data_IF_117003589582
#
_entry.id   IF_117003589582
#
_cell.length_a   1.000
_cell.length_b   1.000
_cell.length_c   1.000
_cell.angle_alpha   90.00
_cell.angle_beta   90.00
_cell.angle_gamma   90.00
#
_symmetry.space_group_name_H-M   'P 1'
#
loop_
_entity.id
_entity.type
_entity.pdbx_description
1 polymer ?
#
# COMPACT_ATOMS: atom_id res chain seq x y z
N UNK A 1 -16.31 8.76 -12.04
CA UNK A 1 -16.92 9.26 -11.21
C UNK A 1 -18.49 7.88 -10.37
N UNK A 2 -17.48 7.57 -9.80
CA UNK A 2 -18.80 6.37 -9.38
C UNK A 2 -19.82 6.75 -7.95
N UNK A 3 -20.69 7.44 -8.39
CA UNK A 3 -21.53 8.32 -7.02
C UNK A 3 -22.19 7.06 -6.25
N UNK A 4 -21.55 6.88 -4.89
CA UNK A 4 -22.13 6.22 -4.06
C UNK A 4 -23.36 6.83 -3.13
N UNK A 5 -24.57 6.46 -4.20
CA UNK A 5 -25.58 6.56 -3.47
C UNK A 5 -25.65 5.87 -2.01
N UNK A 6 -25.32 6.41 -1.43
CA UNK A 6 -25.68 6.15 0.18
C UNK A 6 -26.92 7.01 1.29
N UNK A 7 -27.76 6.45 0.87
CA UNK A 7 -28.45 7.39 2.18
C UNK A 7 -28.40 7.35 3.27
N UNK A 8 -28.43 8.22 4.05
CA UNK A 8 -28.19 8.42 5.68
C UNK A 8 -29.24 6.84 6.48
N UNK A 9 -29.98 6.59 5.92
CA UNK A 9 -30.61 5.31 6.32
C UNK A 9 -30.04 3.71 6.51
N UNK A 10 -28.85 3.80 5.51
CA UNK A 10 -27.83 2.54 5.77
C UNK A 10 -27.08 2.21 6.77
N UNK A 11 -26.91 3.61 7.46
CA UNK A 11 -25.84 3.31 8.76
C UNK A 11 -26.46 3.26 10.25
N UNK A 12 -27.72 2.21 9.83
CA UNK A 12 -28.42 1.66 11.05
C UNK A 12 -27.38 0.97 11.76
N UNK A 13 -27.70 0.72 13.24
CA UNK A 13 -26.77 -0.19 13.49
C UNK A 13 -26.89 -1.38 13.09
N UNK A 14 -26.17 -1.74 12.62
CA UNK A 14 -26.46 -3.27 11.48
C UNK A 14 -25.21 -4.16 12.35
N UNK A 15 -25.64 -5.50 12.40
CA UNK A 15 -25.13 -6.70 12.83
C UNK A 15 -23.80 -6.36 12.28
N UNK A 16 -22.28 -6.66 13.48
CA UNK A 16 -21.42 -6.91 12.88
C UNK A 16 -21.00 -7.91 11.44
N UNK A 17 -22.16 -9.04 11.31
CA UNK A 17 -21.94 -9.56 10.09
C UNK A 17 -22.04 -8.91 8.72
N UNK A 18 -23.08 -8.10 9.11
CA UNK A 18 -23.25 -6.98 7.81
C UNK A 18 -22.29 -6.42 7.80
N UNK A 19 -21.97 -5.53 8.59
CA UNK A 19 -20.83 -4.82 8.33
C UNK A 19 -19.91 -5.24 7.76
N UNK A 20 -18.92 -6.92 8.52
CA UNK A 20 -17.69 -7.20 7.37
C UNK A 20 -18.42 -7.51 6.32
N UNK A 21 -19.44 -7.79 5.84
CA UNK A 21 -20.27 -8.18 4.67
C UNK A 21 -19.88 -6.89 3.84
N UNK A 22 -20.00 -5.81 4.24
CA UNK A 22 -20.49 -4.85 3.55
C UNK A 22 -18.65 -3.79 2.89
N UNK A 23 -18.03 -4.51 4.04
CA UNK A 23 -16.61 -4.11 4.30
C UNK A 23 -15.85 -5.20 2.72
N UNK A 24 -16.38 -6.26 2.63
CA UNK A 24 -15.92 -7.04 1.47
C UNK A 24 -16.51 -6.61 0.29
N UNK A 25 -17.79 -5.93 0.35
CA UNK A 25 -18.21 -5.88 -0.98
C UNK A 25 -17.92 -4.50 -1.54
N UNK A 26 -17.34 -3.64 -0.50
CA UNK A 26 -16.59 -2.50 -0.83
C UNK A 26 -15.47 -2.35 -1.28
N UNK A 27 -14.66 -3.34 -1.03
CA UNK A 27 -13.38 -3.75 -1.55
C UNK A 27 -13.33 -4.34 -3.11
N UNK A 28 -14.12 -5.11 -3.29
CA UNK A 28 -14.39 -5.46 -4.87
C UNK A 28 -13.94 -5.11 -6.31
N UNK A 29 -13.94 -3.57 -6.06
CA UNK A 29 -13.53 -3.01 -7.09
C UNK A 29 -12.19 -2.27 -7.22
N UNK A 30 -11.70 -2.54 -5.99
CA UNK A 30 -10.47 -2.47 -5.86
C UNK A 30 -9.01 -3.74 -6.11
N UNK A 31 -9.84 -5.16 -5.55
CA UNK A 31 -9.51 -6.30 -5.84
C UNK A 31 -9.49 -5.98 -7.22
N UNK A 32 -10.25 -5.99 -8.53
CA UNK A 32 -9.99 -6.20 -9.90
C UNK A 32 -8.49 -5.41 -10.20
N UNK A 33 -8.69 -3.92 -9.70
CA UNK A 33 -7.28 -3.79 -9.89
C UNK A 33 -5.83 -4.41 -9.58
N UNK A 34 -6.21 -4.77 -8.25
CA UNK A 34 -4.78 -5.29 -7.40
C UNK A 34 -4.14 -6.79 -8.34
N UNK A 35 -5.43 -7.64 -8.33
CA UNK A 35 -4.83 -8.92 -9.06
C UNK A 35 -3.85 -9.11 -10.25
N UNK A 36 -3.64 -7.85 -11.16
CA UNK A 36 -3.13 -7.98 -12.38
C UNK A 36 -1.31 -8.06 -11.43
N UNK A 37 -1.35 -7.32 -10.48
CA UNK A 37 -0.19 -6.35 -9.59
C UNK A 37 -0.06 -7.65 -8.68
N UNK A 38 -0.36 -8.41 -8.06
CA UNK A 38 -0.44 -9.46 -7.45
C UNK A 38 0.06 -10.46 -8.07
N UNK A 39 -0.61 -10.90 -9.52
CA UNK A 39 0.00 -12.10 -10.04
C UNK A 39 1.58 -11.36 -10.53
N UNK A 40 1.62 -10.43 -11.27
CA UNK A 40 2.90 -9.84 -11.56
C UNK A 40 4.13 -10.10 -10.27
N UNK A 41 3.97 -9.71 -8.94
CA UNK A 41 4.82 -9.46 -8.00
C UNK A 41 5.14 -11.00 -7.75
N UNK A 42 4.22 -12.31 -7.74
CA UNK A 42 4.42 -13.17 -7.82
C UNK A 42 5.42 -13.94 -9.12
N UNK A 43 5.49 -13.34 -10.02
CA UNK A 43 6.04 -14.05 -11.43
C UNK A 43 7.83 -13.29 -11.07
N UNK A 44 7.96 -12.36 -10.47
CA UNK A 44 8.65 -11.60 -10.98
C UNK A 44 9.55 -12.15 -9.45
N UNK A 45 9.00 -12.77 -8.46
CA UNK A 45 9.70 -12.98 -7.15
C UNK A 45 10.26 -14.66 -7.67
N UNK A 46 9.94 -15.40 -8.49
CA UNK A 46 10.31 -16.34 -9.09
C UNK A 46 11.21 -16.65 -9.78
N UNK A 47 11.34 -15.47 -10.59
CA UNK A 47 12.54 -15.13 -11.49
C UNK A 47 13.78 -14.80 -10.71
N UNK A 48 13.34 -13.85 -9.27
CA UNK A 48 14.81 -13.40 -8.87
C UNK A 48 15.16 -14.88 -8.10
N UNK A 49 14.44 -15.95 -8.07
CA UNK A 49 15.17 -17.02 -7.38
C UNK A 49 14.02 -17.25 -6.06
N UNK A 50 13.07 -16.62 -6.13
CA UNK A 50 12.33 -16.74 -4.66
C UNK A 50 11.92 -18.54 -4.85
N UNK A 51 11.46 -19.02 -4.03
CA UNK A 51 10.79 -20.18 -3.73
C UNK A 51 9.33 -20.18 -3.69
N UNK A 52 8.37 -21.67 -4.09
CA UNK A 52 6.83 -20.94 -3.89
C UNK A 52 6.62 -20.78 -2.50
N UNK A 53 7.32 -21.18 -1.17
CA UNK A 53 6.81 -21.10 -0.06
C UNK A 53 7.60 -19.19 0.36
N UNK A 54 8.34 -19.28 -0.16
CA UNK A 54 8.74 -17.71 -0.17
C UNK A 54 7.82 -16.54 -0.39
N UNK A 55 7.35 -16.54 -1.51
CA UNK A 55 6.55 -15.33 -2.16
C UNK A 55 5.20 -15.52 -1.02
N UNK A 56 4.51 -16.40 -0.82
CA UNK A 56 3.37 -16.20 0.36
C UNK A 56 3.38 -16.07 1.80
N UNK A 57 5.02 -16.41 2.06
CA UNK A 57 5.83 -15.57 3.69
C UNK A 57 5.84 -14.28 3.20
N UNK A 58 6.45 -13.94 2.45
CA UNK A 58 7.08 -12.53 1.65
C UNK A 58 5.65 -11.31 2.06
N UNK A 59 4.91 -11.67 1.47
CA UNK A 59 3.93 -11.08 1.38
C UNK A 59 2.58 -11.20 1.98
N UNK A 60 2.41 -12.16 2.85
CA UNK A 60 1.86 -12.59 3.96
C UNK A 60 2.03 -11.74 5.27
N UNK A 61 3.86 -11.29 5.29
CA UNK A 61 4.20 -11.46 6.81
C UNK A 61 4.30 -9.70 6.55
N UNK A 62 4.84 -9.21 5.21
CA UNK A 62 4.91 -7.32 5.27
C UNK A 62 3.35 -6.87 4.47
N UNK A 63 2.74 -7.65 4.10
CA UNK A 63 1.54 -7.02 3.60
C UNK A 63 1.67 -5.63 3.15
N UNK A 64 2.42 -5.08 2.29
CA UNK A 64 3.28 -3.94 1.42
C UNK A 64 3.51 -3.75 0.46
N UNK A 65 2.08 -3.77 -0.64
CA UNK A 65 2.97 -4.39 -2.15
C UNK A 65 3.93 -3.12 -2.64
N UNK A 66 4.16 -1.90 -2.07
CA UNK A 66 5.12 -0.91 -2.70
C UNK A 66 6.78 -1.51 -2.30
N UNK A 67 6.64 -1.75 -0.77
CA UNK A 67 8.16 -1.95 -0.23
C UNK A 67 8.30 -3.62 -0.92
N UNK A 68 7.47 -4.70 -1.36
CA UNK A 68 7.44 -6.01 -1.73
C UNK A 68 7.98 -5.68 -3.20
N UNK A 69 7.64 -5.06 -3.67
CA UNK A 69 8.22 -4.48 -5.28
C UNK A 69 9.80 -4.17 -5.11
N UNK A 70 9.19 -2.88 -4.42
CA UNK A 70 11.28 -2.17 -4.32
C UNK A 70 12.08 -3.25 -3.55
N UNK A 71 11.77 -4.43 -2.93
CA UNK A 71 12.66 -5.39 -2.51
C UNK A 71 13.23 -6.33 -3.18
N UNK A 72 12.61 -6.35 -4.64
CA UNK A 72 12.29 -7.43 -5.35
C UNK A 72 13.26 -6.46 -6.34
N UNK A 73 13.21 -5.57 -6.86
CA UNK A 73 14.07 -4.31 -7.63
C UNK A 73 15.86 -4.47 -6.93
N UNK A 74 15.50 -4.25 -6.13
CA UNK A 74 16.77 -4.39 -4.99
C UNK A 74 17.97 -5.71 -4.61
N UNK A 75 16.95 -6.68 -5.01
CA UNK A 75 17.29 -8.25 -4.34
C UNK A 75 18.45 -8.55 -5.43
N UNK A 76 19.48 -9.03 -3.92
CA UNK A 76 20.69 -9.66 -4.63
C UNK A 76 20.87 -11.15 -4.62
N UNK A 77 21.86 -12.16 -4.88
CA UNK A 77 22.23 -13.20 -4.69
C UNK A 77 23.75 -13.11 -3.80
N UNK A 78 24.26 -13.41 -3.09
CA UNK A 78 23.25 -13.07 -1.49
C UNK A 78 22.71 -11.83 -1.29
N UNK A 79 21.59 -11.75 -0.34
CA UNK A 79 20.59 -10.87 -0.18
C UNK A 79 21.54 -9.99 0.97
N UNK A 80 21.51 -8.59 0.04
CA UNK A 80 21.87 -7.53 1.46
C UNK A 80 20.50 -7.12 2.21
N UNK A 81 20.88 -7.89 3.45
CA UNK A 81 19.68 -7.64 4.74
C UNK A 81 19.69 -6.27 5.10
N UNK A 82 20.24 -5.69 5.57
CA UNK A 82 20.65 -4.12 5.82
C UNK A 82 19.92 -3.18 5.00
N UNK A 83 20.03 -3.29 3.83
CA UNK A 83 19.58 -2.51 2.45
C UNK A 83 18.19 -2.75 2.06
N UNK A 84 17.88 -4.20 2.41
CA UNK A 84 16.40 -5.10 1.89
C UNK A 84 15.74 -4.35 3.37
N UNK A 85 15.95 -4.11 4.73
CA UNK A 85 15.42 -3.65 5.80
C UNK A 85 15.20 -2.14 6.00
N UNK A 86 16.07 -1.80 4.99
CA UNK A 86 15.88 0.06 5.07
C UNK A 86 15.15 0.93 3.85
N UNK A 87 15.16 -0.40 3.06
CA UNK A 87 13.90 0.04 1.84
C UNK A 87 12.91 0.06 2.61
N UNK A 88 12.72 -1.26 2.84
CA UNK A 88 11.37 -1.45 3.54
C UNK A 88 10.81 -0.88 4.27
N UNK A 89 11.71 -0.03 5.19
CA UNK A 89 11.10 0.61 6.45
C UNK A 89 11.07 2.23 5.95
N UNK A 90 11.77 2.88 4.64
CA UNK A 90 11.51 3.90 4.20
C UNK A 90 10.11 4.28 3.16
N UNK A 91 9.63 2.93 2.81
CA UNK A 91 8.37 3.09 1.79
C UNK A 91 7.07 2.64 2.91
N UNK A 92 7.77 1.69 3.79
CA UNK A 92 6.49 1.52 4.92
C UNK A 92 5.94 2.71 6.29
N UNK A 93 6.81 3.52 5.87
CA UNK A 93 6.79 4.72 6.75
C UNK A 93 5.67 5.67 6.80
N UNK A 94 5.10 5.45 5.49
CA UNK A 94 3.73 6.13 4.92
C UNK A 94 3.01 5.64 6.01
N UNK A 95 2.79 4.44 6.51
CA UNK A 95 1.81 3.87 7.37
C UNK A 95 1.88 4.33 8.74
N UNK A 96 2.97 5.06 8.72
CA UNK A 96 3.05 5.73 10.30
C UNK A 96 2.08 6.77 10.15
N UNK A 97 1.48 7.68 9.27
CA UNK A 97 0.85 8.82 8.70
C UNK A 97 -0.31 8.12 8.77
N UNK A 98 -0.78 7.40 7.84
CA UNK A 98 -1.60 6.85 7.79
C UNK A 98 -2.55 6.61 9.25
N UNK A 99 -1.35 5.50 9.92
CA UNK A 99 -1.80 5.37 11.45
C UNK A 99 -2.04 6.54 11.99
N UNK A 100 -1.22 7.43 12.59
CA UNK A 100 -1.50 9.04 13.28
C UNK A 100 -2.96 9.13 12.49
N UNK A 101 -3.29 9.65 11.57
CA UNK A 101 -4.86 9.82 10.98
C UNK A 101 -6.15 8.97 11.30
N UNK A 102 -5.87 7.93 11.53
CA UNK A 102 -6.90 7.24 12.47
C UNK A 102 -6.68 7.16 13.64
N UNK A 103 -5.67 7.86 14.78
CA UNK A 103 -5.72 7.78 15.86
C UNK A 103 -6.87 8.26 16.29
N UNK A 104 -7.79 9.63 16.27
CA UNK A 104 -8.80 10.17 16.76
C UNK A 104 -10.27 9.25 16.53
N UNK A 105 -9.98 8.20 16.07
CA UNK A 105 -11.45 7.11 15.84
C UNK A 105 -10.61 5.74 16.40
N UNK A 106 -9.48 5.45 16.75
CA UNK A 106 -9.49 4.02 17.41
C UNK A 106 -8.98 4.29 18.74
N UNK A 107 -8.48 5.89 19.41
CA UNK A 107 -7.90 5.95 20.78
C UNK A 107 -8.75 4.91 21.64
N UNK A 108 -10.28 5.08 21.63
CA UNK A 108 -10.96 4.07 22.09
C UNK A 108 -10.92 2.73 22.75
N UNK A 109 -10.40 1.89 21.46
CA UNK A 109 -10.13 0.66 21.16
C UNK A 109 -9.16 0.19 22.28
N UNK A 110 -9.33 -1.34 22.61
CA UNK A 110 -8.42 -1.91 23.60
C UNK A 110 -6.80 -2.11 22.57
N UNK A 111 -5.93 -2.21 23.00
CA UNK A 111 -4.48 -2.46 22.07
C UNK A 111 -4.70 -3.45 21.22
N UNK A 112 -5.23 -4.76 21.98
CA UNK A 112 -5.14 -5.80 21.40
C UNK A 112 -5.98 -5.72 19.94
N UNK A 113 -6.68 -5.10 19.83
CA UNK A 113 -7.51 -4.75 18.60
C UNK A 113 -6.67 -4.27 17.40
N UNK A 114 -6.27 -2.87 18.11
CA UNK A 114 -5.80 -1.82 17.31
C UNK A 114 -4.58 -2.28 16.29
N UNK A 115 -3.58 -3.15 17.44
CA UNK A 115 -2.28 -3.34 16.38
C UNK A 115 -2.41 -4.66 15.77
N UNK A 116 -3.74 -5.46 15.64
CA UNK A 116 -3.78 -6.30 14.37
C UNK A 116 -4.27 -5.24 13.13
N UNK A 117 -5.60 -4.49 13.79
CA UNK A 117 -5.93 -3.74 12.92
C UNK A 117 -4.48 -3.04 12.12
N UNK A 118 -3.62 -2.01 13.01
CA UNK A 118 -2.67 -2.01 11.55
C UNK A 118 -2.02 -2.30 10.90
N UNK A 119 -1.80 -3.65 11.51
CA UNK A 119 -1.11 -4.92 10.42
C UNK A 119 -1.60 -4.74 8.97
N UNK A 120 -2.95 -5.17 9.28
CA UNK A 120 -3.76 -5.51 7.99
C UNK A 120 -4.41 -3.67 7.16
N UNK A 121 -3.33 -2.86 8.05
CA UNK A 121 -3.78 -1.44 7.16
C UNK A 121 -3.00 -1.69 6.00
N UNK A 122 -3.96 -1.33 4.67
CA UNK A 122 -3.32 -0.70 3.41
C UNK A 122 -3.63 0.29 2.78
N UNK A 123 -3.20 1.22 1.79
CA UNK A 123 -3.55 2.46 1.32
C UNK A 123 -4.92 2.43 0.67
N UNK A 124 -5.87 0.99 0.30
CA UNK A 124 -6.98 1.21 0.01
C UNK A 124 -8.12 1.04 1.36
N UNK A 125 -7.34 0.24 2.04
CA UNK A 125 -8.36 -0.15 3.68
C UNK A 125 -8.44 1.20 4.39
N UNK A 126 -7.36 1.99 4.43
CA UNK A 126 -7.10 3.01 5.16
C UNK A 126 -7.87 4.17 4.34
N UNK A 127 -8.10 4.73 3.46
CA UNK A 127 -8.88 5.28 2.41
C UNK A 127 -10.35 5.21 2.81
N UNK A 128 -10.76 4.33 2.14
CA UNK A 128 -11.70 3.99 2.40
C UNK A 128 -12.48 3.68 3.89
N UNK A 129 -11.88 3.18 5.06
CA UNK A 129 -12.43 3.10 6.56
C UNK A 129 -11.58 5.19 7.41
N UNK A 130 -11.16 5.46 6.58
CA UNK A 130 -11.04 6.91 7.16
C UNK A 130 -12.11 7.88 6.49
N UNK A 131 -12.76 7.35 5.13
CA UNK A 131 -14.20 8.24 4.85
C UNK A 131 -14.99 7.37 5.28
N UNK A 132 -15.19 6.47 5.62
CA UNK A 132 -16.04 5.68 6.30
C UNK A 132 -16.73 6.39 7.76
N UNK A 133 -15.46 6.43 8.43
CA UNK A 133 -15.62 6.87 10.00
C UNK A 133 -16.07 8.49 9.84
N UNK A 134 -15.46 8.84 8.93
CA UNK A 134 -15.57 10.42 8.88
C UNK A 134 -17.13 10.97 8.36
N UNK A 135 -17.95 9.80 7.88
CA UNK A 135 -18.86 9.94 7.52
C UNK A 135 -20.09 9.51 8.76
N UNK A 136 -19.67 8.47 9.55
CA UNK A 136 -20.01 8.21 10.33
C UNK A 136 -19.95 8.92 11.77
N UNK A 137 -18.87 9.64 11.77
CA UNK A 137 -18.84 10.53 13.13
C UNK A 137 -19.88 11.66 13.18
N UNK A 138 -20.01 12.13 11.56
CA UNK A 138 -20.95 13.53 11.35
C UNK A 138 -22.52 13.19 11.70
N UNK A 139 -22.53 11.74 11.88
CA UNK A 139 -24.14 11.20 12.40
C UNK A 139 -24.00 10.63 13.87
N UNK A 140 -23.00 10.20 14.22
CA UNK A 140 -23.55 9.21 15.75
C UNK A 140 -22.34 9.55 16.64
N UNK A 141 -21.25 11.03 16.03
CA UNK A 141 -20.08 11.33 17.21
C UNK A 141 -18.94 10.31 16.96
N UNK A 142 -17.46 10.72 17.87
CA UNK A 142 -17.04 10.46 17.94
C UNK A 142 -16.24 8.75 18.15
N UNK A 143 -17.22 8.28 19.36
CA UNK A 143 -17.24 7.05 19.91
C UNK A 143 -17.61 5.77 18.83
N UNK A 144 -18.95 6.11 17.84
CA UNK A 144 -18.72 4.83 17.03
C UNK A 144 -18.57 5.31 15.84
N UNK A 145 -17.97 6.25 15.70
CA UNK A 145 -17.33 6.61 14.62
C UNK A 145 -16.05 5.39 12.98
N UNK A 146 -15.31 4.56 13.90
CA UNK A 146 -14.73 3.96 13.33
C UNK A 146 -15.67 2.34 13.72
N UNK A 147 -15.84 1.62 12.41
CA UNK A 147 -16.59 0.54 12.03
C UNK A 147 -15.62 -0.83 11.92
N UNK A 148 -15.11 -1.50 13.21
CA UNK A 148 -14.18 -2.13 12.91
C UNK A 148 -14.32 -3.32 12.13
N UNK A 149 -15.76 -4.52 12.39
CA UNK A 149 -16.40 -5.18 11.50
C UNK A 149 -16.17 -4.75 9.90
N UNK A 150 -16.60 -3.59 9.80
CA UNK A 150 -16.24 -3.03 8.35
C UNK A 150 -14.74 -3.00 7.53
N UNK A 151 -14.35 -2.15 8.45
CA UNK A 151 -12.44 -2.64 8.59
C UNK A 151 -12.13 -4.06 8.27
N UNK A 152 -12.17 -4.73 9.34
CA UNK A 152 -12.21 -6.25 8.83
C UNK A 152 -12.17 -6.74 7.82
N UNK A 153 -13.34 -6.61 7.41
CA UNK A 153 -14.16 -7.04 5.86
C UNK A 153 -13.46 -6.53 5.01
N UNK A 154 -12.83 -5.02 4.77
CA UNK A 154 -11.85 -4.70 3.92
C UNK A 154 -10.51 -5.51 3.71
N UNK A 155 -10.09 -5.44 5.02
CA UNK A 155 -8.53 -6.10 4.92
C UNK A 155 -8.66 -7.28 4.94
N UNK A 156 -9.72 -8.21 4.77
CA UNK A 156 -9.81 -9.64 5.14
C UNK A 156 -9.63 -9.73 3.59
N UNK A 157 -10.56 -8.79 2.75
CA UNK A 157 -10.55 -9.31 1.39
C UNK A 157 -8.76 -9.27 0.67
N UNK A 158 -8.77 -8.03 0.83
CA UNK A 158 -7.38 -6.84 0.37
C UNK A 158 -6.25 -8.09 0.85
N UNK A 159 -6.19 -8.73 2.22
CA UNK A 159 -5.14 -9.51 2.43
C UNK A 159 -5.12 -10.83 1.84
N UNK A 160 -6.18 -11.94 1.46
CA UNK A 160 -6.79 -13.33 1.08
C UNK A 160 -6.63 -13.35 -1.21
N UNK A 161 -6.97 -11.90 -0.91
CA UNK A 161 -6.42 -11.59 -2.39
C UNK A 161 -5.12 -11.45 -3.05
N UNK A 162 -4.41 -10.58 -2.31
CA UNK A 162 -2.73 -10.55 -2.09
C UNK A 162 -2.17 -11.51 -1.84
N UNK A 163 -2.15 -11.89 -0.91
CA UNK A 163 -1.51 -13.51 -0.74
C UNK A 163 -2.27 -14.35 -1.78
N UNK A 164 -3.13 -14.56 -2.03
CA UNK A 164 -3.62 -15.87 -3.18
C UNK A 164 -3.09 -15.36 -4.41
N UNK A 165 -3.29 -14.16 -4.83
CA UNK A 165 -2.83 -14.10 -5.96
C UNK A 165 -1.25 -13.72 -6.40
N UNK A 166 -0.78 -13.22 -5.16
CA UNK A 166 1.32 -13.21 -5.32
C UNK A 166 1.43 -14.63 -5.58
N UNK A 167 0.50 -16.01 -4.17
CA UNK A 167 1.15 -16.98 -4.34
C UNK A 167 1.12 -17.92 -5.76
N UNK A 168 -0.24 -17.54 -6.95
CA UNK A 168 -0.62 -18.07 -8.09
C UNK A 168 0.41 -17.73 -8.86
N UNK A 169 0.32 -16.22 -8.74
CA UNK A 169 1.66 -15.34 -9.83
C UNK A 169 2.79 -16.41 -9.35
N UNK A 170 3.27 -16.73 -8.39
CA UNK A 170 4.44 -17.44 -8.46
C UNK A 170 4.60 -19.03 -9.01
N UNK A 171 3.39 -19.60 -8.82
CA UNK A 171 3.34 -20.80 -9.61
C UNK A 171 3.17 -20.79 -11.29
N UNK A 172 2.72 -19.51 -11.57
CA UNK A 172 2.57 -19.33 -12.91
C UNK A 172 3.48 -18.85 -13.65
N UNK A 173 4.70 -18.05 -12.83
CA UNK A 173 5.45 -17.59 -13.17
C UNK A 173 6.69 -18.09 -13.86
N UNK A 174 7.02 -19.45 -13.42
CA UNK A 174 7.80 -20.70 -14.31
C UNK A 174 7.74 -20.87 -15.74
N UNK A 175 6.43 -21.25 -15.71
CA UNK A 175 5.56 -21.50 -16.69
C UNK A 175 5.63 -20.74 -18.02
N UNK A 176 5.53 -19.15 -17.64
CA UNK A 176 5.27 -17.79 -18.44
C UNK A 176 6.79 -17.56 -19.44
N UNK A 177 7.55 -18.02 -19.02
CA UNK A 177 9.47 -18.27 -19.15
C UNK A 177 9.82 -16.69 -19.05
N UNK A 178 10.63 -15.86 -19.97
CA UNK A 178 10.84 -14.70 -19.49
C UNK A 178 9.79 -13.89 -20.12
N UNK A 179 9.47 -13.18 -18.30
CA UNK A 179 8.25 -12.59 -18.28
C UNK A 179 8.38 -10.78 -18.57
N UNK A 180 10.21 -10.35 -18.97
CA UNK A 180 10.00 -8.93 -19.37
C UNK A 180 10.25 -8.97 -20.89
N UNK A 181 10.06 -10.25 -21.69
CA UNK A 181 9.53 -9.93 -23.33
C UNK A 181 8.00 -9.73 -23.11
N UNK A 182 7.43 -9.80 -22.48
CA UNK A 182 5.68 -10.18 -21.82
C UNK A 182 5.63 -8.02 -21.05
N UNK A 183 6.57 -7.89 -21.42
CA UNK A 183 6.58 -5.76 -20.33
C UNK A 183 6.07 -5.96 -18.89
N UNK A 184 6.16 -7.62 -18.50
CA UNK A 184 6.15 -6.87 -16.97
C UNK A 184 7.36 -6.25 -15.89
N UNK A 185 8.30 -5.96 -16.71
CA UNK A 185 9.19 -4.93 -16.29
C UNK A 185 8.71 -4.02 -15.86
N UNK A 186 7.46 -3.21 -17.04
CA UNK A 186 6.87 -2.03 -16.80
C UNK A 186 6.20 -1.92 -15.53
N UNK A 187 5.29 -3.16 -15.33
CA UNK A 187 4.24 -3.45 -14.06
C UNK A 187 4.52 -2.45 -12.78
N UNK A 188 5.67 -2.46 -12.64
CA UNK A 188 6.29 -1.49 -11.21
C UNK A 188 6.10 0.05 -11.24
N UNK A 189 6.92 0.54 -12.28
CA UNK A 189 6.85 1.89 -12.71
C UNK A 189 5.06 2.17 -13.30
N UNK A 190 4.36 1.32 -13.82
CA UNK A 190 3.15 1.19 -14.13
C UNK A 190 2.03 1.73 -12.72
N UNK A 191 2.36 1.03 -11.76
CA UNK A 191 1.85 1.07 -11.01
C UNK A 191 2.13 2.33 -9.82
N UNK A 192 3.29 2.81 -9.87
CA UNK A 192 3.91 3.73 -9.24
C UNK A 192 3.24 5.02 -9.68
N UNK A 193 3.18 5.26 -11.11
CA UNK A 193 2.56 6.18 -12.18
C UNK A 193 1.55 6.40 -12.12
N UNK A 194 0.58 5.58 -11.50
CA UNK A 194 -1.13 5.40 -11.46
C UNK A 194 -1.02 5.96 -9.90
N UNK A 195 -0.63 5.40 -9.37
CA UNK A 195 -0.39 6.12 -7.49
C UNK A 195 0.29 7.74 -6.99
N UNK A 196 1.34 7.73 -8.13
CA UNK A 196 1.27 9.40 -8.45
C UNK A 196 0.55 10.76 -8.64
N UNK A 197 -0.34 9.91 -10.05
CA UNK A 197 -1.52 10.38 -10.23
C UNK A 197 -2.80 10.66 -9.51
N UNK A 198 -2.12 10.23 -8.37
CA UNK A 198 -3.72 9.81 -7.80
C UNK A 198 -3.48 10.69 -6.54
N UNK A 199 -2.41 10.73 -6.52
CA UNK A 199 -1.77 12.02 -5.11
C UNK A 199 -1.72 13.27 -5.76
N UNK A 200 -1.93 13.86 -7.13
CA UNK A 200 -1.25 14.36 -7.87
C UNK A 200 -2.05 16.20 -7.71
N UNK A 201 -1.94 16.58 -6.64
CA UNK A 201 -2.10 18.54 -6.42
C UNK A 201 -1.75 19.99 -7.08
N UNK A 202 -1.12 19.41 -8.03
CA UNK A 202 -0.20 20.24 -8.78
C UNK A 202 1.07 20.43 -9.07
N UNK A 203 1.47 21.48 -9.59
CA UNK A 203 2.86 22.24 -9.95
C UNK A 203 3.33 22.10 -8.52
N UNK A 204 3.35 23.13 -7.50
CA UNK A 204 3.56 23.60 -6.65
C UNK A 204 3.66 22.36 -6.00
N UNK A 205 2.95 21.79 -5.45
CA UNK A 205 2.73 20.39 -4.29
C UNK A 205 3.79 19.16 -4.57
N UNK A 206 4.42 19.40 -6.47
CA UNK A 206 5.14 18.06 -6.97
C UNK A 206 6.38 18.27 -7.15
N UNK A 207 6.66 20.04 -6.38
CA UNK A 207 8.17 20.47 -6.23
C UNK A 207 9.29 19.26 -5.51
N UNK A 208 8.84 18.75 -4.51
CA UNK A 208 9.69 17.93 -3.46
C UNK A 208 9.55 16.58 -4.37
N UNK A 209 8.62 16.07 -4.86
CA UNK A 209 8.61 14.73 -5.97
C UNK A 209 9.69 14.76 -7.06
N UNK A 210 9.86 16.02 -7.66
CA UNK A 210 11.13 16.42 -8.97
C UNK A 210 11.99 16.89 -8.23
N UNK A 211 12.31 17.33 -7.24
CA UNK A 211 13.83 16.95 -6.45
C UNK A 211 14.25 15.50 -5.98
N UNK A 212 13.10 14.40 -5.53
CA UNK A 212 13.09 13.38 -5.03
C UNK A 212 13.72 12.85 -6.26
N UNK A 213 13.04 13.16 -7.65
CA UNK A 213 13.07 11.96 -8.56
C UNK A 213 14.92 12.55 -9.63
N UNK A 214 15.21 14.06 -9.31
CA UNK A 214 16.20 14.06 -9.53
C UNK A 214 17.52 13.46 -8.71
N UNK A 215 17.55 13.76 -7.57
CA UNK A 215 18.12 13.17 -6.47
C UNK A 215 18.44 11.42 -6.78
N UNK A 216 17.63 10.82 -6.98
CA UNK A 216 17.45 9.22 -7.33
C UNK A 216 18.22 9.15 -8.81
N UNK A 217 17.24 9.72 -9.29
CA UNK A 217 18.31 9.54 -11.17
C UNK A 217 19.95 9.58 -11.05
N UNK A 218 20.33 10.59 -10.30
CA UNK A 218 22.04 11.02 -9.79
C UNK A 218 22.04 9.52 -8.89
N UNK A 219 21.65 9.29 -7.96
CA UNK A 219 22.35 8.15 -7.54
C UNK A 219 22.04 7.47 -8.12
N UNK A 220 21.12 7.04 -8.82
CA UNK A 220 21.27 5.62 -9.64
C UNK A 220 22.52 5.98 -10.87
N UNK A 221 23.00 6.98 -11.12
CA UNK A 221 24.29 6.98 -12.44
C UNK A 221 25.43 7.04 -11.58
N UNK A 222 25.61 6.80 -10.00
CA UNK A 222 26.84 7.13 -9.46
C UNK A 222 26.93 6.65 -8.43
N UNK A 223 26.24 5.52 -7.95
CA UNK A 223 26.48 4.78 -6.48
C UNK A 223 25.72 4.05 -6.54
N UNK A 224 26.58 2.88 -5.80
CA UNK A 224 25.88 1.32 -6.09
C UNK A 224 24.57 1.02 -5.77
N UNK A 225 24.25 0.10 -6.31
CA UNK A 225 22.50 -0.29 -6.60
C UNK A 225 21.67 -0.05 -5.36
N UNK A 226 20.60 0.04 -5.09
CA UNK A 226 19.54 0.24 -4.19
C UNK A 226 19.95 1.84 -3.52
N UNK A 227 20.75 2.57 -3.19
CA UNK A 227 21.46 4.11 -2.38
C UNK A 227 20.31 4.80 -3.57
N UNK A 228 19.89 4.47 -4.51
CA UNK A 228 18.89 5.49 -5.05
C UNK A 228 17.54 6.06 -4.46
N UNK A 229 17.11 4.56 -4.10
CA UNK A 229 15.92 5.06 -2.94
C UNK A 229 16.07 5.57 -2.07
N UNK A 230 17.13 5.36 -1.08
CA UNK A 230 17.01 6.23 0.17
C UNK A 230 17.27 7.97 -0.10
N UNK A 231 18.06 7.80 -0.80
CA UNK A 231 18.69 9.21 -1.16
C UNK A 231 17.63 10.18 -2.03
N UNK A 232 16.67 9.43 -3.18
CA UNK A 232 15.54 10.18 -3.38
C UNK A 232 14.41 10.59 -2.73
N UNK A 233 14.54 9.61 -1.34
CA UNK A 233 13.30 9.92 -0.13
C UNK A 233 13.80 10.50 0.90
N UNK A 234 15.01 10.73 1.14
CA UNK A 234 15.58 11.61 1.72
C UNK A 234 15.56 13.26 1.32
N UNK A 235 16.01 13.06 0.25
CA UNK A 235 15.86 14.57 -0.33
C UNK A 235 14.65 14.93 -0.88
N UNK A 236 13.45 14.37 -1.15
CA UNK A 236 12.47 14.27 -1.31
C UNK A 236 12.11 15.20 0.67
N UNK A 237 11.87 14.67 1.49
CA UNK A 237 11.29 14.80 2.69
C UNK A 237 11.99 16.02 2.85
N UNK A 238 13.10 16.33 2.65
CA UNK A 238 14.07 17.70 3.14
C UNK A 238 13.44 18.35 2.07
N UNK A 239 13.54 18.81 0.83
CA UNK A 239 12.60 19.32 -0.03
C UNK A 239 11.47 19.93 -0.08
N UNK A 240 10.15 19.01 0.72
CA UNK A 240 9.00 19.19 1.73
C UNK A 240 9.06 20.13 2.34
N UNK A 241 10.15 19.99 3.57
CA UNK A 241 10.25 20.55 4.78
C UNK A 241 10.71 22.24 4.09
N UNK A 242 11.34 22.51 3.10
CA UNK A 242 11.58 24.17 2.50
C UNK A 242 10.83 24.69 2.13
N UNK A 243 10.13 23.52 1.26
CA UNK A 243 9.35 23.94 -0.38
C UNK A 243 7.78 24.40 0.07
N UNK A 244 7.21 23.52 0.99
CA UNK A 244 6.13 23.81 1.90
C UNK A 244 5.66 24.34 2.99
N UNK A 245 7.23 25.26 3.82
CA UNK A 245 6.67 26.07 4.78
C UNK A 245 6.21 27.65 4.93
N UNK A 246 5.96 27.82 3.71
CA UNK A 246 5.93 29.05 3.42
C UNK A 246 4.24 29.14 3.26
N UNK A 247 3.07 28.24 3.68
CA UNK A 247 1.99 28.48 3.24
C UNK A 247 1.09 28.11 4.39
N UNK A 248 1.63 28.29 5.96
CA UNK A 248 0.79 28.58 6.91
C UNK A 248 0.21 29.67 7.34
#
# INVERSE_FOLDING_TARGET
MLTFKNTAQDLTYSNDYVEFKRGVKTSVPMLLGIIPFALVLGAQATQKGFSFLEVPLLTGLNFAGGSEFAILEVWTNPPNIFMLMFITFLVNSRHLLMGASLVPYLRHLPNKKVFPALFFMVDESWAVSLADAQKRQSVWGDQHAFCMPFYAGLCFALYIMWVGFTSLGAIIGPVLGDINRLGFDMAFPAVFLVLLRSMWKGFQAARPWLVSLVAAALAYLYLPQGWYVPIGAISGIISAFFLTGDEQ
#
